data_IF_587168136229
#
_entry.id   IF_587168136229
#
_cell.length_a   1.000
_cell.length_b   1.000
_cell.length_c   1.000
_cell.angle_alpha   90.00
_cell.angle_beta   90.00
_cell.angle_gamma   90.00
#
_symmetry.space_group_name_H-M   'P 1'
#
loop_
_entity.id
_entity.type
_entity.pdbx_description
1 polymer ?
#
# COMPACT_ATOMS: atom_id res chain seq x y z
N UNK A 1 9.13 18.76 -7.09
CA UNK A 1 10.00 17.74 -7.45
C UNK A 1 9.80 16.14 -6.35
N UNK A 2 8.71 15.11 -7.02
CA UNK A 2 9.10 13.86 -6.52
C UNK A 2 9.82 12.61 -6.23
N UNK A 3 9.88 12.67 -5.45
CA UNK A 3 11.20 11.81 -4.52
C UNK A 3 10.83 9.90 -5.62
N UNK A 4 11.70 9.80 -6.79
CA UNK A 4 11.24 8.60 -7.40
C UNK A 4 11.61 7.16 -6.94
N UNK A 5 11.83 6.95 -5.80
CA UNK A 5 12.43 5.84 -4.99
C UNK A 5 12.07 6.07 -3.58
N UNK A 6 11.36 5.38 -2.76
CA UNK A 6 11.38 5.49 -1.03
C UNK A 6 12.62 5.28 -1.07
N UNK A 7 13.31 4.52 0.16
CA UNK A 7 13.71 3.93 0.95
C UNK A 7 13.11 2.42 1.19
N UNK A 8 13.95 1.43 1.42
CA UNK A 8 13.36 -0.07 1.35
C UNK A 8 12.28 -0.42 2.94
N UNK A 9 13.07 0.50 3.73
CA UNK A 9 12.86 0.42 4.74
C UNK A 9 11.61 1.19 5.51
N UNK A 10 11.42 2.31 4.41
CA UNK A 10 10.47 3.69 5.31
C UNK A 10 9.21 3.08 4.50
N UNK A 11 9.37 2.59 2.86
CA UNK A 11 8.17 1.93 2.22
C UNK A 11 7.63 0.49 3.27
N UNK A 12 8.47 -0.43 4.07
CA UNK A 12 8.12 -1.32 4.58
C UNK A 12 7.33 -1.12 6.28
N UNK A 13 7.86 0.35 6.69
CA UNK A 13 7.18 0.95 7.41
C UNK A 13 5.74 1.91 7.64
N UNK A 14 5.74 1.94 6.51
CA UNK A 14 3.98 3.27 5.95
C UNK A 14 3.33 2.37 5.83
N UNK A 15 3.14 1.04 6.14
CA UNK A 15 1.56 0.53 7.12
C UNK A 15 1.47 0.35 8.27
N UNK A 16 3.17 0.15 8.78
CA UNK A 16 2.60 0.63 10.39
C UNK A 16 2.49 2.06 10.63
N UNK A 17 2.91 3.12 10.35
CA UNK A 17 2.22 4.69 9.76
C UNK A 17 1.11 4.66 9.55
N UNK A 18 0.32 3.82 8.82
CA UNK A 18 -0.75 4.39 8.75
C UNK A 18 -2.12 3.32 9.45
N UNK A 19 -1.54 2.43 9.79
CA UNK A 19 -2.36 1.67 11.17
C UNK A 19 -2.04 2.38 12.47
N UNK A 20 -1.00 3.23 12.42
CA UNK A 20 -0.76 3.39 14.03
C UNK A 20 -0.95 5.36 14.48
N UNK A 21 -0.50 5.85 13.40
CA UNK A 21 -0.67 7.41 13.47
C UNK A 21 -1.35 8.08 12.60
N UNK A 22 -1.91 7.81 11.19
CA UNK A 22 -2.54 8.24 10.24
C UNK A 22 -3.62 8.81 10.46
N UNK A 23 -4.35 10.00 11.00
CA UNK A 23 -6.08 10.00 10.66
C UNK A 23 -6.32 10.02 8.92
N UNK A 24 -6.94 8.42 8.42
CA UNK A 24 -6.98 8.85 7.40
C UNK A 24 -7.86 9.53 6.84
N UNK A 25 -7.83 10.75 6.29
CA UNK A 25 -8.80 11.85 6.40
C UNK A 25 -9.26 12.11 4.65
N UNK A 26 -9.82 12.85 4.75
CA UNK A 26 -10.49 13.34 3.06
C UNK A 26 -9.74 14.03 1.95
N UNK A 27 -8.16 14.49 2.85
CA UNK A 27 -7.14 15.48 2.23
C UNK A 27 -6.60 14.71 1.78
N UNK A 28 -6.30 13.13 2.50
CA UNK A 28 -5.41 12.19 2.12
C UNK A 28 -5.94 12.00 1.05
N UNK A 29 -7.35 11.11 1.11
CA UNK A 29 -7.69 10.91 -0.43
C UNK A 29 -7.81 11.65 -1.97
N UNK A 30 -7.85 13.11 -1.22
CA UNK A 30 -8.32 13.41 -2.27
C UNK A 30 -6.39 14.12 -3.11
N UNK A 31 -5.68 14.20 -2.18
CA UNK A 31 -4.28 13.96 -2.47
C UNK A 31 -3.76 12.91 -3.20
N UNK A 32 -4.37 11.43 -2.53
CA UNK A 32 -4.18 10.68 -3.39
C UNK A 32 -4.29 10.73 -4.82
N UNK A 33 -5.72 11.16 -4.83
CA UNK A 33 -6.03 11.18 -6.33
C UNK A 33 -5.47 12.36 -7.41
N UNK A 34 -4.97 13.56 -6.74
CA UNK A 34 -4.71 14.33 -7.87
C UNK A 34 -3.30 13.65 -7.93
N UNK A 35 -2.35 13.76 -6.88
CA UNK A 35 -1.68 12.41 -7.57
C UNK A 35 -0.98 11.45 -8.51
N UNK A 36 -2.01 10.76 -8.71
CA UNK A 36 -2.32 9.27 -9.11
C UNK A 36 -2.19 7.98 -8.05
N UNK A 37 -1.70 8.56 -6.78
CA UNK A 37 -1.26 7.54 -5.87
C UNK A 37 -2.32 6.66 -5.26
N UNK A 38 -3.19 6.62 -5.26
CA UNK A 38 -4.51 5.82 -4.09
C UNK A 38 -4.24 3.91 -4.67
N UNK A 39 -3.60 4.04 -5.63
CA UNK A 39 -3.28 2.60 -5.49
C UNK A 39 -2.23 1.89 -4.92
N UNK A 40 -1.13 3.11 -4.91
CA UNK A 40 0.24 2.80 -3.95
C UNK A 40 -0.35 2.91 -2.09
N UNK A 41 -1.32 4.34 -2.02
CA UNK A 41 -1.94 4.18 -1.52
C UNK A 41 -3.08 2.98 -0.04
N UNK A 42 -3.79 2.70 -1.73
CA UNK A 42 -5.05 1.48 -0.94
C UNK A 42 -3.80 0.12 -0.65
N UNK A 43 -2.69 -0.15 -1.25
CA UNK A 43 -2.03 -1.28 -0.86
C UNK A 43 -1.07 -0.64 0.60
N UNK A 44 -0.76 0.39 0.89
CA UNK A 44 -0.15 0.51 2.20
C UNK A 44 -1.61 -0.14 2.93
N UNK A 45 -2.63 0.84 2.68
CA UNK A 45 -4.19 0.43 3.22
C UNK A 45 -4.43 -1.13 3.67
N UNK A 46 -4.70 -1.89 2.70
CA UNK A 46 -4.62 -2.93 3.28
C UNK A 46 -3.44 -4.14 3.89
N UNK A 47 -2.42 -3.11 3.53
CA UNK A 47 -1.21 -3.89 4.39
C UNK A 47 -1.38 -3.68 5.67
N UNK A 48 -1.85 -2.54 5.67
CA UNK A 48 -2.13 -1.74 7.67
C UNK A 48 -3.40 -2.79 8.04
N UNK A 49 -4.53 -2.46 7.43
CA UNK A 49 -5.45 -3.42 7.73
C UNK A 49 -5.15 -5.24 8.13
N UNK A 50 -4.19 -6.06 7.54
CA UNK A 50 -3.68 -6.98 7.93
C UNK A 50 -3.39 -7.23 8.58
N UNK A 51 -2.36 -6.48 9.43
CA UNK A 51 -1.57 -5.95 10.52
C UNK A 51 -2.58 -5.67 11.86
N UNK A 52 -3.62 -4.77 11.36
CA UNK A 52 -4.05 -4.35 12.61
C UNK A 52 -5.45 -5.47 13.03
N UNK A 53 -6.09 -6.80 11.80
CA UNK A 53 -6.61 -7.68 11.90
C UNK A 53 -5.71 -8.95 12.84
N UNK A 54 -4.33 -8.94 12.70
CA UNK A 54 -3.20 -9.81 13.44
C UNK A 54 -3.26 -9.41 15.23
N UNK A 55 -3.83 -8.31 15.11
CA UNK A 55 -3.36 -8.11 16.64
C UNK A 55 -4.71 -7.83 17.13
N UNK A 56 -5.93 -8.24 16.68
CA UNK A 56 -7.26 -7.91 17.29
C UNK A 56 -8.15 -6.53 17.37
N UNK A 57 -7.53 -5.21 16.75
CA UNK A 57 -7.31 -4.22 16.92
C UNK A 57 -8.65 -4.12 15.81
N UNK A 58 -9.89 -4.48 15.87
CA UNK A 58 -11.46 -4.34 15.28
C UNK A 58 -11.55 -3.28 15.14
N UNK A 59 -11.65 -2.30 15.53
CA UNK A 59 -12.11 -0.94 15.58
C UNK A 59 -11.00 -0.18 14.50
N UNK A 60 -9.58 -0.28 14.48
CA UNK A 60 -8.75 0.12 13.24
C UNK A 60 -9.21 -0.74 12.08
N UNK A 61 -8.81 -1.91 12.37
CA UNK A 61 -9.38 -2.81 11.39
C UNK A 61 -10.36 -2.30 10.58
N UNK A 62 -11.65 -1.89 10.94
CA UNK A 62 -12.88 -1.34 10.25
C UNK A 62 -12.70 0.22 9.41
N UNK A 63 -12.37 1.08 10.42
CA UNK A 63 -11.36 2.18 9.79
C UNK A 63 -11.05 2.14 8.47
N UNK A 64 -9.80 1.35 8.21
CA UNK A 64 -8.85 0.71 7.66
C UNK A 64 -9.93 0.86 6.25
N UNK A 65 -10.67 -0.56 6.65
CA UNK A 65 -11.26 -1.42 5.68
C UNK A 65 -12.24 -0.39 4.98
N UNK A 66 -12.90 0.33 5.65
CA UNK A 66 -13.97 1.70 4.98
C UNK A 66 -12.88 2.69 4.50
N UNK A 67 -11.56 3.06 4.38
CA UNK A 67 -10.76 3.57 3.94
C UNK A 67 -10.15 3.08 2.51
N UNK A 68 -10.21 2.23 2.65
CA UNK A 68 -10.09 1.07 1.50
C UNK A 68 -11.18 1.20 0.71
N UNK A 69 -11.84 1.11 0.82
CA UNK A 69 -12.99 1.29 0.02
C UNK A 69 -13.06 2.52 -0.62
N UNK A 70 -12.75 3.60 0.11
CA UNK A 70 -12.94 4.95 -0.39
C UNK A 70 -11.42 4.99 -1.88
N UNK A 71 -10.28 4.40 -1.69
CA UNK A 71 -9.57 4.22 -2.69
C UNK A 71 -9.94 2.99 -3.79
N UNK A 72 -10.44 2.17 -3.43
CA UNK A 72 -10.57 1.30 -4.39
C UNK A 72 -11.94 1.83 -5.69
N UNK A 73 -13.25 2.62 -5.16
CA UNK A 73 -13.56 3.37 -5.91
C UNK A 73 -13.37 4.48 -7.04
N UNK A 74 -11.33 4.58 -6.70
CA UNK A 74 -11.07 5.51 -7.66
C UNK A 74 -9.82 4.52 -8.02
N UNK A 75 -9.85 3.56 -8.16
CA UNK A 75 -8.59 2.63 -8.15
C UNK A 75 -8.21 3.20 -9.90
N UNK A 76 -6.97 3.15 -10.14
CA UNK A 76 -5.94 3.19 -11.03
C UNK A 76 -6.11 1.69 -11.98
N UNK A 77 -6.33 1.82 -13.32
CA UNK A 77 -6.20 0.80 -14.09
C UNK A 77 -4.93 0.31 -14.66
N UNK A 78 -3.87 1.84 -14.55
CA UNK A 78 -3.04 1.56 -14.59
C UNK A 78 -1.22 0.65 -14.03
N UNK A 79 -0.93 -0.17 -14.26
CA UNK A 79 0.35 -0.71 -13.48
C UNK A 79 1.00 0.46 -12.66
N UNK A 80 1.59 0.33 -11.78
CA UNK A 80 2.38 1.28 -11.21
C UNK A 80 3.52 0.00 -10.36
N UNK A 81 4.01 1.08 -9.86
CA UNK A 81 5.40 0.13 -8.42
C UNK A 81 5.31 0.77 -6.70
N UNK A 82 5.52 -0.32 -6.23
CA UNK A 82 4.98 0.41 -4.71
C UNK A 82 6.72 1.57 -4.42
N UNK A 83 7.56 0.84 -4.25
CA UNK A 83 8.87 1.44 -3.81
C UNK A 83 9.39 2.30 -4.93
N UNK A 84 10.01 1.21 -6.21
CA UNK A 84 10.76 1.62 -7.05
C UNK A 84 10.09 1.51 -8.24
N UNK A 85 10.58 1.69 -9.74
CA UNK A 85 10.69 1.24 -10.82
C UNK A 85 11.40 0.35 -11.06
N UNK A 86 10.98 -1.63 -11.33
CA UNK A 86 12.06 -2.58 -12.05
C UNK A 86 13.18 -1.81 -12.41
N UNK A 87 13.81 -2.69 -12.40
CA UNK A 87 15.80 -2.16 -13.04
C UNK A 87 15.66 -3.13 -14.46
N UNK A 88 15.15 -3.60 -14.45
CA UNK A 88 15.42 -5.06 -15.60
C UNK A 88 13.84 -5.62 -16.27
N UNK A 89 13.81 -5.92 -17.12
CA UNK A 89 12.67 -6.77 -18.36
C UNK A 89 12.32 -7.81 -16.99
N UNK A 90 13.42 -8.86 -16.67
CA UNK A 90 13.97 -10.01 -16.24
C UNK A 90 13.29 -9.58 -14.43
N UNK A 91 13.38 -9.01 -13.68
CA UNK A 91 13.32 -8.49 -12.42
C UNK A 91 11.38 -8.07 -12.34
N UNK A 92 11.24 -7.30 -13.39
CA UNK A 92 9.41 -7.27 -14.08
C UNK A 92 8.82 -8.18 -14.09
N UNK A 93 9.09 -9.11 -14.85
CA UNK A 93 8.73 -10.35 -15.59
C UNK A 93 8.23 -11.47 -13.08
N UNK A 94 9.58 -11.08 -12.87
CA UNK A 94 9.87 -11.76 -11.87
C UNK A 94 8.39 -11.49 -10.59
N UNK A 95 8.66 -10.07 -10.59
CA UNK A 95 7.45 -9.37 -9.92
C UNK A 95 6.30 -9.43 -9.85
N UNK A 96 6.16 -9.78 -11.54
CA UNK A 96 4.55 -9.79 -11.85
C UNK A 96 4.20 -11.23 -11.86
N UNK A 97 4.93 -12.13 -11.54
CA UNK A 97 4.71 -13.50 -11.07
C UNK A 97 3.99 -13.82 -9.63
N UNK A 98 4.86 -13.19 -8.51
CA UNK A 98 5.35 -13.27 -7.63
C UNK A 98 4.73 -11.91 -6.71
N UNK A 99 4.01 -11.35 -7.12
CA UNK A 99 2.74 -10.75 -7.09
C UNK A 99 1.98 -11.15 -5.28
N UNK A 100 1.67 -10.36 -4.29
CA UNK A 100 0.37 -10.67 -3.34
C UNK A 100 -0.55 -10.20 -4.06
N UNK A 101 -1.73 -11.06 -3.41
CA UNK A 101 -3.05 -10.49 -3.97
C UNK A 101 -3.39 -9.03 -3.76
N UNK A 102 -2.96 -8.68 -2.54
CA UNK A 102 -3.20 -6.73 -2.62
C UNK A 102 -2.55 -6.05 -3.90
N UNK A 103 -0.92 -6.96 -4.09
CA UNK A 103 -0.68 -5.97 -5.21
C UNK A 103 -0.99 -5.97 -6.57
N UNK A 104 -1.79 -7.08 -6.96
CA UNK A 104 -2.56 -7.53 -8.12
C UNK A 104 -4.06 -6.86 -7.77
N UNK A 105 -4.51 -7.08 -6.84
CA UNK A 105 -5.70 -5.88 -6.79
C UNK A 105 -5.53 -4.41 -6.66
N UNK A 106 -4.30 -4.10 -6.38
CA UNK A 106 -4.04 -2.17 -6.41
C UNK A 106 -3.16 -2.05 -8.36
N UNK A 107 -2.92 -3.47 -8.72
CA UNK A 107 -2.25 -2.88 -9.71
C UNK A 107 -0.29 -2.66 -9.51
N UNK A 108 0.05 -2.99 -8.63
CA UNK A 108 1.32 -3.18 -7.90
C UNK A 108 2.47 -3.74 -8.73
N UNK A 109 3.68 -3.66 -8.91
CA UNK A 109 4.50 -4.39 -9.13
C UNK A 109 5.15 -4.17 -7.66
N UNK A 110 4.95 -5.48 -6.73
CA UNK A 110 5.31 -5.70 -5.81
C UNK A 110 5.29 -7.09 -5.40
N UNK A 111 6.74 -7.69 -4.46
CA UNK A 111 6.57 -8.93 -3.66
C UNK A 111 6.20 -8.84 -2.33
N UNK A 112 5.62 -7.56 -1.79
CA UNK A 112 5.24 -6.97 -0.19
C UNK A 112 4.23 -7.58 0.25
N UNK A 113 4.71 -8.25 1.22
CA UNK A 113 3.31 -9.46 1.86
C UNK A 113 3.08 -8.64 3.31
N UNK A 114 1.44 -9.10 3.74
CA UNK A 114 1.47 -8.22 5.05
C UNK A 114 2.48 -8.87 6.11
N UNK A 115 2.97 -10.15 5.52
CA UNK A 115 3.63 -10.69 6.76
C UNK A 115 5.53 -9.87 7.15
N UNK A 116 5.75 -9.04 6.05
CA UNK A 116 6.83 -7.98 6.17
C UNK A 116 6.53 -7.05 6.05
N UNK A 117 5.48 -6.71 7.24
CA UNK A 117 5.37 -5.29 7.75
C UNK A 117 5.82 -5.54 8.97
N UNK A 118 6.88 -4.44 9.58
CA UNK A 118 7.58 -5.02 11.00
C UNK A 118 6.46 -4.54 12.15
N UNK A 119 6.00 -4.94 12.72
CA UNK A 119 5.32 -4.50 14.10
C UNK A 119 6.58 -4.65 15.12
N UNK A 120 7.37 -3.39 15.36
CA UNK A 120 7.86 -3.05 16.91
C UNK A 120 6.64 -3.58 18.31
N UNK A 121 6.84 -4.20 18.86
CA UNK A 121 6.23 -4.75 19.86
C UNK A 121 6.19 -3.79 21.23
#
# INVERSE_FOLDING_TARGET
>A
MGQKSLDARVAKALPWVAANSAELNSWLLENARKFNLQNRLGFVVSLARHAADRLNASSKTDELKQFEGLLDDSRLAKEDYFFRPPRTERETQWLRTNRSNDAVHWNLLSDMKPEHVPYAG
#
